data_IF_682225198199
#
_entry.id   IF_682225198199
#
_cell.length_a   1.000
_cell.length_b   1.000
_cell.length_c   1.000
_cell.angle_alpha   90.00
_cell.angle_beta   90.00
_cell.angle_gamma   90.00
#
_symmetry.space_group_name_H-M   'P 1'
#
loop_
_entity.id
_entity.type
_entity.pdbx_description
1 polymer ?
#
# COMPACT_ATOMS: atom_id res chain seq x y z
N UNK A 1 -12.45 -11.48 -17.52
CA UNK A 1 -13.45 -11.83 -16.82
C UNK A 1 -14.60 -11.89 -18.00
N UNK A 2 -15.45 -13.31 -18.18
CA UNK A 2 -16.17 -14.00 -19.05
C UNK A 2 -17.40 -12.67 -19.05
N UNK A 3 -17.84 -11.84 -19.39
CA UNK A 3 -19.14 -11.07 -19.38
C UNK A 3 -20.29 -12.31 -19.54
N UNK A 4 -21.62 -11.83 -18.67
CA UNK A 4 -22.46 -13.09 -19.12
C UNK A 4 -23.10 -13.17 -20.17
N UNK A 5 -23.55 -13.36 -21.05
CA UNK A 5 -24.67 -13.44 -22.42
C UNK A 5 -25.55 -14.02 -20.88
N UNK A 6 -26.60 -12.89 -20.56
CA UNK A 6 -27.41 -12.72 -19.61
C UNK A 6 -28.82 -13.01 -20.80
N UNK A 7 -28.87 -13.16 -21.98
CA UNK A 7 -30.16 -13.76 -22.55
C UNK A 7 -30.36 -15.12 -23.20
N UNK A 8 -29.21 -15.73 -22.64
CA UNK A 8 -29.38 -17.20 -23.21
C UNK A 8 -29.60 -18.09 -21.82
N UNK A 9 -29.75 -17.84 -20.43
CA UNK A 9 -29.85 -18.58 -19.50
C UNK A 9 -29.33 -19.29 -19.30
N UNK A 10 -27.74 -19.35 -19.66
CA UNK A 10 -26.54 -20.38 -20.10
C UNK A 10 -25.65 -19.72 -19.01
N UNK A 11 -25.34 -20.35 -17.61
CA UNK A 11 -23.85 -20.14 -16.83
C UNK A 11 -22.99 -20.92 -17.55
N UNK A 12 -22.05 -19.86 -17.70
CA UNK A 12 -20.69 -19.68 -18.58
C UNK A 12 -19.47 -20.45 -17.78
N UNK A 13 -18.88 -21.38 -17.69
CA UNK A 13 -16.98 -21.43 -16.72
C UNK A 13 -16.34 -22.18 -18.10
N UNK A 14 -15.21 -21.96 -17.33
CA UNK A 14 -14.07 -22.51 -18.26
C UNK A 14 -12.97 -23.48 -17.31
N UNK A 15 -12.09 -23.26 -16.35
CA UNK A 15 -11.51 -24.37 -16.03
C UNK A 15 -12.41 -24.96 -14.60
N UNK A 16 -13.21 -24.15 -13.95
CA UNK A 16 -14.26 -24.42 -12.84
C UNK A 16 -15.46 -24.33 -12.82
N UNK A 17 -15.85 -25.59 -12.86
CA UNK A 17 -17.49 -25.37 -12.79
C UNK A 17 -17.80 -25.55 -11.12
N UNK A 18 -18.66 -24.68 -10.44
CA UNK A 18 -19.13 -24.53 -9.37
C UNK A 18 -20.66 -25.07 -9.28
N UNK A 19 -20.47 -26.61 -8.77
CA UNK A 19 -22.07 -27.02 -9.13
C UNK A 19 -22.49 -26.31 -7.62
N UNK A 20 -23.61 -26.20 -7.78
CA UNK A 20 -24.32 -25.33 -6.09
C UNK A 20 -24.79 -27.13 -5.61
N UNK A 21 -24.35 -27.38 -4.13
CA UNK A 21 -23.59 -28.33 -3.98
C UNK A 21 -25.14 -28.78 -3.24
N UNK A 22 -25.22 -30.28 -3.33
CA UNK A 22 -26.48 -30.52 -2.80
C UNK A 22 -26.24 -31.97 -2.06
N UNK A 23 -25.02 -32.99 -2.66
CA UNK A 23 -24.20 -33.79 -1.78
C UNK A 23 -22.56 -33.38 -1.18
N UNK A 24 -23.46 -33.31 -0.10
CA UNK A 24 -22.09 -33.40 1.07
C UNK A 24 -21.48 -34.59 1.67
N UNK A 25 -20.67 -35.81 1.01
CA UNK A 25 -20.25 -36.93 1.56
C UNK A 25 -18.71 -37.63 1.81
N UNK A 26 -18.00 -36.34 1.03
CA UNK A 26 -16.55 -37.07 0.87
C UNK A 26 -15.51 -35.60 0.90
N UNK A 27 -15.72 -34.50 1.36
CA UNK A 27 -15.50 -33.34 1.29
C UNK A 27 -13.67 -33.44 2.02
N UNK A 28 -13.75 -33.60 3.37
CA UNK A 28 -12.70 -32.80 4.12
C UNK A 28 -11.12 -33.52 3.86
N UNK A 29 -11.09 -34.55 3.54
CA UNK A 29 -9.88 -35.25 3.12
C UNK A 29 -9.37 -34.75 1.88
N UNK A 30 -10.24 -34.60 0.58
CA UNK A 30 -9.41 -34.21 -0.29
C UNK A 30 -9.29 -32.76 -0.65
N UNK A 31 -10.07 -31.60 0.40
CA UNK A 31 -10.06 -30.19 0.50
C UNK A 31 -8.39 -30.11 0.95
N UNK A 32 -8.00 -30.57 2.04
CA UNK A 32 -6.97 -30.38 2.80
C UNK A 32 -5.38 -31.06 2.06
N UNK A 33 -5.51 -31.99 0.82
CA UNK A 33 -4.49 -32.28 0.32
C UNK A 33 -4.66 -31.38 -1.05
N UNK A 34 -5.41 -30.70 -1.79
CA UNK A 34 -5.61 -29.65 -2.58
C UNK A 34 -5.14 -28.47 -2.21
N UNK A 35 -5.09 -28.15 -0.92
CA UNK A 35 -4.87 -27.09 -0.52
C UNK A 35 -3.29 -27.20 -0.26
N UNK A 36 -2.52 -27.99 0.23
CA UNK A 36 -1.15 -28.35 0.53
C UNK A 36 -0.17 -28.17 -1.04
N UNK A 37 -1.10 -28.75 -2.07
CA UNK A 37 -0.36 -28.76 -2.99
C UNK A 37 -0.74 -27.21 -3.88
N UNK A 38 -1.41 -26.01 -3.45
CA UNK A 38 -1.59 -24.93 -4.15
C UNK A 38 -0.45 -24.01 -3.19
N UNK A 39 -0.62 -24.57 -1.90
CA UNK A 39 0.64 -23.75 -1.24
C UNK A 39 2.42 -24.03 -1.52
N UNK A 40 2.68 -24.91 -1.74
CA UNK A 40 3.81 -25.15 -2.77
C UNK A 40 4.00 -24.04 -3.73
N UNK A 41 3.08 -24.35 -4.81
CA UNK A 41 2.76 -23.06 -6.03
C UNK A 41 2.97 -21.86 -5.51
N UNK A 42 2.42 -21.46 -4.95
CA UNK A 42 2.09 -20.36 -4.29
C UNK A 42 3.71 -19.61 -3.56
N UNK A 43 4.30 -20.20 -2.82
CA UNK A 43 6.15 -20.59 -2.44
C UNK A 43 6.21 -20.53 -3.61
N UNK A 44 6.44 -20.89 -5.02
CA UNK A 44 7.19 -21.27 -6.19
C UNK A 44 7.10 -19.43 -6.70
N UNK A 45 5.54 -18.88 -6.89
CA UNK A 45 5.42 -18.16 -7.30
C UNK A 45 6.14 -16.53 -6.93
N UNK A 46 6.04 -16.90 -5.27
CA UNK A 46 6.26 -15.91 -3.98
C UNK A 46 8.25 -16.03 -4.06
N UNK A 47 8.66 -17.21 -4.49
CA UNK A 47 10.07 -16.90 -4.58
C UNK A 47 10.44 -16.22 -5.82
N UNK A 48 9.77 -16.85 -6.97
CA UNK A 48 10.19 -15.82 -8.45
C UNK A 48 10.28 -14.64 -8.21
N UNK A 49 8.94 -14.08 -7.77
CA UNK A 49 8.63 -12.38 -7.40
C UNK A 49 9.32 -11.72 -6.73
N UNK A 50 10.39 -12.23 -5.32
CA UNK A 50 10.82 -12.37 -4.49
C UNK A 50 11.89 -10.95 -4.49
N UNK A 51 12.94 -10.86 -5.54
CA UNK A 51 13.55 -9.58 -5.84
C UNK A 51 12.75 -8.66 -6.40
N UNK A 52 11.96 -8.75 -6.81
CA UNK A 52 11.17 -7.35 -7.41
C UNK A 52 10.40 -6.58 -6.50
N UNK A 53 9.98 -7.79 -5.18
CA UNK A 53 9.21 -7.28 -4.00
C UNK A 53 10.25 -6.12 -3.71
N UNK A 54 11.49 -7.13 -3.30
CA UNK A 54 12.64 -6.40 -1.97
C UNK A 54 13.16 -5.23 -2.97
N UNK A 55 13.63 -5.24 -4.04
CA UNK A 55 14.05 -4.15 -4.89
C UNK A 55 12.81 -2.93 -4.26
N UNK A 56 11.33 -2.94 -5.07
CA UNK A 56 10.64 -2.14 -4.45
C UNK A 56 10.43 -1.52 -3.20
N UNK A 57 10.59 -2.61 -2.12
CA UNK A 57 10.36 -2.68 -0.77
C UNK A 57 11.52 -1.26 -0.73
N UNK A 58 13.33 -1.69 -0.54
CA UNK A 58 14.22 -1.07 -0.90
C UNK A 58 14.31 0.16 -1.01
N UNK A 59 13.27 0.53 -2.35
CA UNK A 59 13.65 1.93 -2.92
C UNK A 59 12.88 2.91 -2.30
N UNK A 60 11.20 2.37 -1.70
CA UNK A 60 10.20 3.12 -0.99
C UNK A 60 10.96 3.36 0.54
N UNK A 61 11.41 2.60 0.96
CA UNK A 61 12.19 2.91 2.49
C UNK A 61 13.66 3.56 2.35
N UNK A 62 14.03 3.77 1.18
CA UNK A 62 15.39 4.26 1.07
C UNK A 62 15.99 6.09 1.67
N UNK A 63 16.74 6.82 1.96
CA UNK A 63 17.11 7.89 1.98
C UNK A 63 17.84 8.58 1.34
N UNK A 64 18.94 7.19 0.12
CA UNK A 64 19.52 7.77 -0.93
C UNK A 64 19.14 6.85 -1.86
N UNK A 65 18.47 6.72 -2.90
CA UNK A 65 18.36 5.84 -4.04
C UNK A 65 19.04 6.48 -5.34
N UNK A 66 20.47 5.57 -5.64
CA UNK A 66 20.90 5.85 -6.69
C UNK A 66 21.77 7.15 -7.10
N UNK A 67 22.41 7.74 -6.15
CA UNK A 67 22.75 9.29 -5.78
C UNK A 67 21.26 10.42 -5.79
N UNK A 68 20.24 10.04 -5.69
CA UNK A 68 18.88 10.72 -5.81
C UNK A 68 18.83 11.55 -3.97
N UNK A 69 18.32 12.40 -3.61
CA UNK A 69 18.76 12.81 -2.31
C UNK A 69 17.02 11.87 -1.66
N UNK A 70 16.38 12.30 -0.48
CA UNK A 70 15.26 11.70 -0.24
C UNK A 70 14.01 12.77 -0.25
N UNK A 71 13.05 12.86 -1.06
CA UNK A 71 12.34 13.92 -1.39
C UNK A 71 11.78 14.99 -0.12
N UNK A 72 11.91 16.25 -0.21
CA UNK A 72 11.91 17.64 0.76
C UNK A 72 10.46 17.25 1.16
N UNK A 73 9.25 17.49 0.53
CA UNK A 73 7.93 17.07 1.14
C UNK A 73 8.18 15.64 2.43
N UNK A 74 8.41 14.51 2.22
CA UNK A 74 8.56 13.79 3.50
C UNK A 74 9.57 14.10 4.80
N UNK A 75 10.40 14.27 4.44
CA UNK A 75 11.80 15.39 5.69
C UNK A 75 10.57 16.44 5.79
N UNK A 76 10.15 17.06 5.67
CA UNK A 76 8.98 17.95 5.72
C UNK A 76 8.24 17.92 6.59
N UNK A 77 7.34 17.16 6.43
CA UNK A 77 5.88 16.32 7.00
C UNK A 77 6.49 15.69 7.90
N UNK A 78 7.60 14.74 7.95
CA UNK A 78 7.88 14.05 9.50
C UNK A 78 8.79 14.89 9.98
N UNK A 79 8.93 16.14 10.30
CA UNK A 79 9.51 17.04 11.34
C UNK A 79 8.62 17.28 11.70
N UNK A 80 7.51 17.78 10.95
CA UNK A 80 6.30 18.30 11.51
C UNK A 80 5.89 17.61 12.14
N UNK A 81 5.35 15.74 12.01
CA UNK A 81 4.65 15.11 12.75
C UNK A 81 5.53 15.35 14.05
N UNK A 82 6.67 15.42 14.05
CA UNK A 82 8.15 14.99 15.14
C UNK A 82 7.62 16.11 16.47
N UNK A 83 7.92 17.58 15.57
CA UNK A 83 7.32 18.65 16.85
C UNK A 83 5.85 18.51 17.28
N UNK A 84 4.78 18.37 16.09
CA UNK A 84 3.61 17.93 16.41
C UNK A 84 3.71 17.11 18.17
N UNK A 85 4.62 15.26 18.33
CA UNK A 85 4.60 15.21 19.04
C UNK A 85 5.20 15.54 20.58
N UNK A 86 6.17 16.53 19.92
CA UNK A 86 7.29 17.30 21.19
C UNK A 86 5.77 18.31 22.03
N UNK A 87 5.29 19.03 20.98
CA UNK A 87 4.43 19.77 21.57
C UNK A 87 3.31 19.05 22.65
N UNK A 88 3.09 17.69 22.57
CA UNK A 88 2.28 17.24 23.27
C UNK A 88 2.94 16.51 24.27
N UNK A 89 4.03 16.48 24.28
CA UNK A 89 4.75 15.82 25.42
C UNK A 89 5.00 14.37 25.24
N UNK A 90 4.59 13.60 24.12
CA UNK A 90 4.35 12.49 23.54
C UNK A 90 5.64 11.66 23.24
N UNK A 91 6.46 11.28 24.42
CA UNK A 91 7.91 10.66 24.40
C UNK A 91 8.27 9.08 23.44
N UNK A 92 6.97 8.03 23.67
CA UNK A 92 6.80 7.24 22.96
C UNK A 92 7.65 7.50 21.41
N UNK A 93 8.69 6.33 20.97
CA UNK A 93 8.70 6.50 19.74
C UNK A 93 7.27 5.69 18.77
N UNK A 94 6.43 4.47 19.66
CA UNK A 94 5.79 3.95 18.72
C UNK A 94 4.70 4.78 18.12
N UNK A 95 3.85 6.02 19.07
CA UNK A 95 3.09 6.93 18.23
C UNK A 95 3.52 8.12 16.99
N UNK A 96 4.91 8.05 16.93
CA UNK A 96 5.81 9.02 16.44
C UNK A 96 5.48 7.51 14.72
N UNK A 97 6.57 6.99 14.96
CA UNK A 97 6.55 5.51 14.35
C UNK A 97 4.72 5.25 13.33
N UNK A 98 3.77 5.04 14.01
CA UNK A 98 2.14 5.15 13.92
C UNK A 98 2.21 6.12 12.82
N UNK A 99 2.08 7.45 13.44
CA UNK A 99 2.00 8.74 12.87
C UNK A 99 2.71 8.67 11.19
N UNK A 100 3.81 8.23 11.50
CA UNK A 100 4.69 8.02 10.19
C UNK A 100 3.92 7.37 8.57
N UNK A 101 3.67 5.97 9.79
CA UNK A 101 3.76 5.00 8.45
C UNK A 101 2.00 5.56 8.27
N UNK A 102 0.94 6.11 8.83
CA UNK A 102 -0.33 6.11 8.59
C UNK A 102 -0.53 7.69 7.56
N UNK A 103 0.30 8.38 7.71
CA UNK A 103 0.67 9.34 6.95
C UNK A 103 0.83 8.67 5.38
N UNK A 104 2.13 8.69 4.99
CA UNK A 104 2.26 8.08 3.88
C UNK A 104 2.28 6.79 3.36
N UNK A 105 3.12 5.94 3.99
CA UNK A 105 2.94 4.72 3.27
C UNK A 105 1.38 4.09 3.08
N UNK A 106 0.98 3.97 4.44
CA UNK A 106 -0.36 3.42 4.36
C UNK A 106 -1.62 4.14 3.48
N UNK A 107 -1.14 5.58 2.96
CA UNK A 107 -1.99 6.11 2.31
C UNK A 107 -1.68 6.72 0.79
N UNK A 108 -0.22 6.30 0.87
CA UNK A 108 0.19 6.93 -0.98
C UNK A 108 0.65 5.61 -1.53
N UNK A 109 1.92 5.06 -0.36
CA UNK A 109 2.43 3.96 -1.06
C UNK A 109 1.29 2.15 -1.44
N UNK A 110 0.77 2.53 -0.63
CA UNK A 110 -0.14 1.02 -0.79
C UNK A 110 -0.98 1.27 -1.85
N UNK A 111 -1.77 2.69 -1.79
CA UNK A 111 -2.42 3.09 -2.70
C UNK A 111 -1.67 2.89 -4.45
N UNK A 112 -0.78 2.88 -4.41
CA UNK A 112 -0.22 3.22 -5.50
C UNK A 112 0.38 1.58 -5.93
N UNK A 113 0.79 0.74 -4.86
CA UNK A 113 1.40 -0.80 -5.05
C UNK A 113 -0.14 -1.57 -6.03
N UNK A 114 -0.74 -1.39 -4.75
CA UNK A 114 -2.50 -1.78 -5.52
C UNK A 114 -3.11 -1.49 -6.78
N UNK A 115 -2.37 -0.16 -7.12
CA UNK A 115 -2.91 0.28 -8.12
C UNK A 115 -2.22 1.17 -9.04
N UNK A 116 -1.00 0.03 -9.72
CA UNK A 116 0.08 0.97 -10.57
C UNK A 116 -0.16 1.68 -12.06
N UNK A 117 -1.54 1.13 -11.89
CA UNK A 117 -2.07 1.94 -13.82
C UNK A 117 -2.58 3.51 -13.20
N UNK A 118 -2.74 3.75 -12.35
CA UNK A 118 -2.53 5.33 -11.30
C UNK A 118 -1.28 6.18 -12.25
N UNK A 119 -0.32 5.09 -12.33
CA UNK A 119 1.57 5.90 -12.49
C UNK A 119 1.51 5.27 -13.53
N UNK A 120 1.26 4.30 -14.54
CA UNK A 120 1.41 3.24 -15.67
C UNK A 120 0.33 3.57 -16.84
N UNK A 121 0.34 3.72 -18.10
CA UNK A 121 -0.64 3.57 -19.12
C UNK A 121 -0.86 1.70 -19.65
N UNK A 122 -1.56 1.06 -18.48
CA UNK A 122 -1.21 -0.45 -18.19
C UNK A 122 -2.73 -1.14 -17.92
N UNK A 123 -3.59 -2.00 -18.72
CA UNK A 123 -4.11 -2.68 -17.77
C UNK A 123 -4.31 -3.56 -17.04
N UNK A 124 -4.60 -3.09 -16.08
CA UNK A 124 -4.70 -3.96 -14.52
C UNK A 124 -5.61 -5.67 -14.38
N UNK A 125 -5.50 -6.53 -14.38
CA UNK A 125 -5.99 -7.82 -14.76
C UNK A 125 -6.49 -8.17 -13.29
N UNK A 126 -7.38 -8.57 -12.97
CA UNK A 126 -8.56 -9.65 -11.85
C UNK A 126 -7.46 -10.00 -11.16
N UNK A 127 -6.64 -10.83 -11.91
CA UNK A 127 -5.68 -11.94 -10.92
C UNK A 127 -4.22 -10.68 -10.28
N UNK A 128 -3.69 -10.12 -11.58
CA UNK A 128 -2.71 -9.00 -10.79
C UNK A 128 -3.04 -8.38 -10.11
N UNK A 129 -4.36 -7.51 -9.75
CA UNK A 129 -4.78 -7.12 -8.39
C UNK A 129 -4.87 -7.73 -7.22
N UNK A 130 -5.80 -9.07 -7.67
CA UNK A 130 -5.30 -10.01 -5.99
C UNK A 130 -3.29 -10.64 -5.95
N UNK A 131 -2.73 -10.46 -6.68
CA UNK A 131 -1.42 -10.58 -5.97
C UNK A 131 -0.69 -9.31 -5.98
N UNK A 132 -1.38 -8.26 -6.67
CA UNK A 132 -0.88 -6.90 -5.56
C UNK A 132 -1.22 -6.83 -4.43
N UNK A 133 -2.80 -7.42 -4.04
CA UNK A 133 -3.16 -7.03 -3.08
C UNK A 133 -2.11 -7.43 -1.91
N UNK A 134 -1.92 -8.80 -2.04
CA UNK A 134 -0.69 -9.63 -1.53
C UNK A 134 0.41 -8.82 -0.73
N UNK A 135 1.26 -8.66 -1.99
CA UNK A 135 1.93 -7.85 -1.53
C UNK A 135 2.09 -6.14 -1.06
N UNK A 136 0.64 -5.79 -1.01
CA UNK A 136 0.58 -4.44 -0.41
C UNK A 136 -0.11 -4.72 1.28
N UNK A 137 -0.54 -5.88 1.15
CA UNK A 137 -0.33 -6.55 2.28
C UNK A 137 0.79 -6.49 3.73
N UNK A 138 1.33 -7.42 2.52
CA UNK A 138 3.20 -7.29 3.50
C UNK A 138 3.38 -6.23 3.37
N UNK A 139 3.48 -5.00 2.80
CA UNK A 139 4.00 -3.90 2.77
C UNK A 139 3.67 -2.97 3.80
N UNK A 140 2.12 -3.23 3.97
CA UNK A 140 0.97 -2.62 5.71
C UNK A 140 2.27 -3.48 6.69
N UNK A 141 1.63 -4.44 6.57
CA UNK A 141 2.55 -5.34 7.84
C UNK A 141 3.64 -4.92 8.35
N UNK A 142 4.83 -4.84 7.08
CA UNK A 142 6.19 -4.06 7.32
C UNK A 142 6.32 -3.01 8.27
N UNK A 143 5.22 -1.48 8.03
CA UNK A 143 5.04 -0.75 8.80
C UNK A 143 4.42 -0.88 9.62
N UNK A 144 4.13 -1.60 10.57
CA UNK A 144 3.38 -2.20 12.20
C UNK A 144 4.07 -2.01 13.31
N UNK A 145 4.02 -1.69 14.27
CA UNK A 145 5.30 -1.73 15.45
C UNK A 145 4.07 -3.07 16.10
N UNK A 146 3.09 -3.71 15.66
CA UNK A 146 2.74 -4.66 16.40
C UNK A 146 3.54 -5.88 16.01
N UNK A 147 4.00 -6.86 16.99
CA UNK A 147 4.26 -8.30 17.02
C UNK A 147 3.64 -8.92 15.92
N UNK A 148 4.32 -10.07 14.89
CA UNK A 148 3.65 -10.67 14.14
C UNK A 148 3.49 -12.33 14.25
N UNK A 149 2.26 -11.81 14.97
CA UNK A 149 1.79 -13.74 15.76
C UNK A 149 1.20 -14.60 15.15
N UNK A 150 1.78 -15.86 14.04
CA UNK A 150 1.39 -16.51 13.30
C UNK A 150 1.01 -17.46 14.13
N UNK A 151 -0.34 -17.92 13.40
CA UNK A 151 -0.91 -19.30 13.80
C UNK A 151 -1.39 -19.77 13.39
N UNK A 152 -2.32 -21.38 13.70
CA UNK A 152 -3.06 -22.18 12.36
C UNK A 152 -4.09 -21.54 11.57
N UNK A 153 -4.56 -20.57 12.32
CA UNK A 153 -5.74 -19.74 11.58
C UNK A 153 -5.50 -18.57 10.64
N UNK A 154 -3.98 -18.07 10.78
CA UNK A 154 -3.24 -17.16 9.84
C UNK A 154 -3.53 -17.36 8.37
N UNK A 155 -4.32 -16.37 7.62
CA UNK A 155 -4.11 -16.34 6.41
C UNK A 155 -2.77 -16.53 5.77
N UNK A 156 -3.00 -17.09 4.56
CA UNK A 156 -2.43 -17.36 3.76
C UNK A 156 -0.70 -16.61 3.24
N UNK A 157 -1.57 -15.56 2.94
CA UNK A 157 -0.61 -13.91 3.17
C UNK A 157 -0.03 -13.44 3.71
N UNK A 158 -0.26 -13.98 5.03
CA UNK A 158 0.45 -13.74 6.21
C UNK A 158 1.75 -14.60 6.63
N UNK A 159 1.34 -15.94 6.26
CA UNK A 159 2.38 -16.76 5.86
C UNK A 159 3.75 -16.87 4.98
N UNK A 160 3.16 -17.04 4.24
CA UNK A 160 3.93 -16.19 2.58
C UNK A 160 4.96 -15.78 2.79
N UNK A 161 4.96 -14.57 3.64
CA UNK A 161 6.20 -13.40 3.70
C UNK A 161 6.75 -13.38 5.04
N UNK A 162 5.77 -14.13 6.29
CA UNK A 162 6.11 -13.89 7.46
C UNK A 162 7.38 -14.40 7.82
N UNK A 163 8.71 -14.50 7.00
CA UNK A 163 9.85 -14.70 7.18
C UNK A 163 10.39 -13.81 6.81
N UNK A 164 9.71 -12.85 5.97
CA UNK A 164 10.81 -11.48 5.24
C UNK A 164 10.05 -10.35 5.80
N UNK A 165 8.86 -10.46 6.88
CA UNK A 165 8.47 -9.33 7.61
C UNK A 165 9.45 -8.36 8.67
N UNK A 166 10.02 -9.44 9.40
CA UNK A 166 11.16 -9.09 10.02
C UNK A 166 11.73 -7.82 9.81
N UNK A 167 13.14 -8.72 8.29
CA UNK A 167 13.95 -7.65 7.96
C UNK A 167 13.00 -6.79 7.17
N UNK A 168 11.73 -6.02 6.94
CA UNK A 168 11.25 -5.23 6.37
C UNK A 168 10.49 -4.47 7.45
N UNK A 169 10.51 -4.53 8.34
CA UNK A 169 10.39 -3.43 9.42
C UNK A 169 11.78 -2.79 10.14
N UNK A 170 12.61 -3.72 9.93
CA UNK A 170 14.01 -2.97 9.90
C UNK A 170 14.51 -2.11 9.28
N UNK A 171 14.14 -2.25 8.05
CA UNK A 171 14.09 -0.95 7.19
C UNK A 171 13.30 0.48 7.14
N UNK A 172 12.23 -0.35 7.69
CA UNK A 172 10.93 1.24 8.20
C UNK A 172 11.66 1.83 9.28
N UNK A 173 12.28 0.83 10.48
CA UNK A 173 12.45 1.39 11.28
C UNK A 173 13.89 2.58 10.86
N UNK A 174 14.58 2.07 10.28
CA UNK A 174 16.16 2.95 9.98
C UNK A 174 15.43 4.43 9.08
N UNK A 175 14.54 3.44 8.27
CA UNK A 175 14.17 5.15 7.40
C UNK A 175 13.88 6.49 8.10
N UNK A 176 12.94 5.91 9.16
CA UNK A 176 12.56 6.83 10.00
C UNK A 176 13.64 7.94 10.78
N UNK A 177 14.25 6.59 11.47
CA UNK A 177 15.49 7.23 12.39
C UNK A 177 16.21 8.07 11.42
N UNK A 178 16.74 7.67 9.87
CA UNK A 178 17.76 8.69 9.31
C UNK A 178 17.28 9.71 8.57
N UNK A 179 15.77 9.56 8.34
CA UNK A 179 14.88 10.83 8.22
C UNK A 179 15.01 11.77 9.42
N UNK A 180 14.65 11.46 10.37
CA UNK A 180 14.89 12.40 11.77
C UNK A 180 16.36 12.66 11.86
N UNK A 181 17.57 12.29 11.34
CA UNK A 181 19.27 12.86 11.71
C UNK A 181 19.65 13.73 10.64
N UNK A 182 18.84 13.66 9.49
CA UNK A 182 18.70 15.17 8.81
C UNK A 182 18.40 16.03 8.66
N UNK A 183 19.32 17.13 8.44
CA UNK A 183 19.15 18.11 8.67
C UNK A 183 17.63 18.69 8.65
N UNK A 184 17.33 19.57 9.21
CA UNK A 184 15.52 20.62 8.89
C UNK A 184 15.35 21.10 7.56
N UNK A 185 14.77 21.22 6.78
CA UNK A 185 14.50 22.50 5.79
C UNK A 185 14.23 23.17 6.12
N UNK A 186 14.69 24.52 5.39
CA UNK A 186 14.06 25.76 6.14
C UNK A 186 12.94 25.85 5.34
N UNK A 187 11.64 27.19 6.34
CA UNK A 187 10.49 27.39 5.45
C UNK A 187 11.01 27.87 4.07
N UNK A 188 11.89 28.78 4.07
CA UNK A 188 12.61 29.43 2.66
C UNK A 188 12.51 28.49 1.66
N UNK A 189 13.16 27.49 1.90
CA UNK A 189 13.70 27.02 0.71
C UNK A 189 12.22 25.22 0.83
N UNK A 190 11.59 25.24 1.61
CA UNK A 190 10.29 24.34 1.31
C UNK A 190 9.16 25.25 0.32
N UNK A 191 9.00 26.70 0.60
CA UNK A 191 8.57 27.90 -0.01
C UNK A 191 8.47 28.19 -1.70
N UNK A 192 10.25 28.02 -1.78
CA UNK A 192 10.62 28.08 -2.72
C UNK A 192 10.14 26.87 -3.73
N UNK A 193 10.42 25.74 -3.22
CA UNK A 193 10.08 24.15 -3.82
C UNK A 193 8.65 24.02 -3.88
N UNK A 194 7.78 24.36 -3.20
CA UNK A 194 6.12 24.72 -3.44
C UNK A 194 5.93 25.94 -4.56
N UNK A 195 6.34 27.01 -4.63
CA UNK A 195 5.86 27.73 -5.69
C UNK A 195 6.64 27.05 -7.15
N UNK A 196 7.69 26.76 -7.32
CA UNK A 196 8.13 25.97 -8.25
C UNK A 196 7.33 24.92 -8.77
N UNK A 197 6.52 23.68 -7.70
CA UNK A 197 5.75 23.27 -8.42
C UNK A 197 4.28 23.62 -8.39
N UNK A 198 3.75 24.68 -7.85
CA UNK A 198 2.96 25.30 -8.00
C UNK A 198 2.68 26.06 -9.84
N UNK A 199 3.69 26.30 -10.26
CA UNK A 199 4.42 26.80 -11.37
C UNK A 199 4.27 25.41 -12.36
N UNK A 200 4.91 25.37 -12.02
CA UNK A 200 4.98 23.55 -12.90
C UNK A 200 3.27 23.36 -13.56
N UNK A 201 2.59 23.34 -12.73
CA UNK A 201 1.51 22.55 -12.79
C UNK A 201 0.45 23.46 -12.92
N UNK A 202 0.85 25.28 -12.80
CA UNK A 202 -0.17 26.22 -13.21
C UNK A 202 -1.41 25.90 -13.88
N UNK A 203 -1.34 25.11 -14.69
CA UNK A 203 -2.28 24.94 -16.34
C UNK A 203 -2.68 23.50 -16.35
N UNK A 204 -2.37 22.71 -15.35
CA UNK A 204 -2.37 21.00 -15.50
C UNK A 204 -3.99 20.95 -15.12
N UNK A 205 -4.61 21.64 -14.65
CA UNK A 205 -6.14 21.56 -13.92
C UNK A 205 -7.14 23.19 -14.05
N UNK A 206 -8.05 22.19 -14.54
CA UNK A 206 -9.51 23.51 -14.48
C UNK A 206 -9.93 23.71 -13.09
N UNK A 207 -9.41 24.96 -12.78
CA UNK A 207 -9.64 25.55 -11.63
C UNK A 207 -11.34 26.08 -11.24
N UNK A 208 -11.94 26.34 -12.42
CA UNK A 208 -13.39 26.99 -12.14
C UNK A 208 -14.51 25.33 -12.14
N UNK A 209 -14.03 24.39 -12.93
CA UNK A 209 -15.01 23.31 -12.42
C UNK A 209 -14.31 22.77 -11.57
N UNK A 210 -13.63 22.88 -10.49
CA UNK A 210 -13.09 22.49 -9.35
C UNK A 210 -14.35 23.24 -8.13
N UNK A 211 -14.03 24.96 -8.65
CA UNK A 211 -14.51 25.55 -7.85
C UNK A 211 -16.17 25.44 -7.58
N UNK A 212 -16.80 25.41 -9.47
CA UNK A 212 -17.89 24.90 -8.76
C UNK A 212 -18.13 23.55 -8.31
N UNK A 213 -17.62 22.61 -8.68
CA UNK A 213 -18.12 21.47 -7.41
C UNK A 213 -18.03 21.63 -5.90
N UNK A 214 -16.83 22.26 -5.33
CA UNK A 214 -16.61 22.38 -4.28
C UNK A 214 -18.14 24.12 -4.10
N UNK A 215 -18.51 24.65 -4.11
CA UNK A 215 -19.23 25.66 -4.21
C UNK A 215 -20.88 24.96 -3.96
N UNK A 216 -20.92 23.40 -4.47
CA UNK A 216 -22.42 22.84 -4.28
C UNK A 216 -22.51 22.50 -2.79
N UNK A 217 -21.14 22.32 -2.25
CA UNK A 217 -21.00 22.14 -0.75
C UNK A 217 -21.38 23.59 0.06
N UNK A 218 -21.01 24.46 -0.26
CA UNK A 218 -21.12 25.66 0.29
C UNK A 218 -22.65 25.97 0.89
N UNK A 219 -23.24 25.89 -0.77
CA UNK A 219 -25.10 26.10 -0.41
C UNK A 219 -25.66 24.98 0.50
N UNK A 220 -25.08 23.68 0.10
CA UNK A 220 -25.65 22.53 1.20
C UNK A 220 -25.78 22.77 2.85
N UNK A 221 -24.40 23.46 2.75
CA UNK A 221 -24.11 23.55 4.56
C UNK A 221 -24.27 25.14 4.80
N UNK A 222 -25.20 25.87 4.55
CA UNK A 222 -25.21 27.51 4.76
C UNK A 222 -25.45 27.81 6.19
N UNK A 223 -26.46 26.68 6.27
CA UNK A 223 -26.87 27.11 7.93
C UNK A 223 -25.85 26.85 8.84
N UNK A 224 -25.40 25.31 8.89
CA UNK A 224 -24.22 25.38 9.99
C UNK A 224 -23.14 26.49 10.52
#
# INVERSE_FOLDING_TARGET
>A
MITPDQETGTKLWHLVKNHDHADHREGDRGSKMVSEIYLTRLLATKGTLQKFVDDLFETVFSTAHRGSALPLAIKYMFDFLDEQADQRQISDPDVRHTWKSNCLPLRFWVNVIKNPQFVFDIHKSSITDACLSVVAQTFMDSCSTSEHRLGKDSPSNKLLYAKDIPNYKSWVERYYRDIAKMASISDQDMDAYLVEQSRLHASDFNILSALSELYFYVTKYRQE
#
